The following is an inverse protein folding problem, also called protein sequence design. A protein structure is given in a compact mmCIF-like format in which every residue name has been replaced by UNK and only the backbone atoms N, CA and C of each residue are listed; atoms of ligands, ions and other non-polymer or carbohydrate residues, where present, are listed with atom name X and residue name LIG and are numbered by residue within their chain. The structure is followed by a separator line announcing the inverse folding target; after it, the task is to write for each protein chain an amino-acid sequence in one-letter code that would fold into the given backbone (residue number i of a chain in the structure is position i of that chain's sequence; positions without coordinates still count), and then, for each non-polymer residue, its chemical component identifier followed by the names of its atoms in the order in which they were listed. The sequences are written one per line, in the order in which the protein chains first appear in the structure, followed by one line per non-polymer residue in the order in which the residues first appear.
data_IF_837169502975
#
_entry.id   IF_837169502975
#
_cell.length_a   1.000
_cell.length_b   1.000
_cell.length_c   1.000
_cell.angle_alpha   90.00
_cell.angle_beta   90.00
_cell.angle_gamma   90.00
#
_symmetry.space_group_name_H-M   'P 1'
#
loop_
_entity.id
_entity.type
_entity.pdbx_description
1 polymer ?
#
# COMPACT_ATOMS: atom_id res chain seq x y z
N UNK A 1 -26.92 -12.78 -45.06
CA UNK A 1 -25.72 -12.96 -44.09
C UNK A 1 -25.91 -11.89 -43.11
N UNK A 2 -27.03 -11.90 -42.36
CA UNK A 2 -27.54 -10.38 -41.35
C UNK A 2 -27.19 -11.29 -39.72
N UNK A 3 -27.99 -12.42 -39.68
CA UNK A 3 -27.88 -12.69 -38.32
C UNK A 3 -26.72 -13.32 -37.23
N UNK A 4 -25.31 -13.22 -38.32
CA UNK A 4 -24.50 -13.66 -37.50
C UNK A 4 -23.27 -12.22 -36.93
N UNK A 5 -23.85 -11.45 -37.53
CA UNK A 5 -23.46 -9.78 -36.84
C UNK A 5 -23.47 -9.60 -35.40
N UNK A 6 -24.65 -9.89 -35.05
CA UNK A 6 -25.70 -9.61 -33.89
C UNK A 6 -24.86 -10.44 -32.66
N UNK A 7 -24.66 -11.66 -33.12
CA UNK A 7 -23.63 -12.55 -31.84
C UNK A 7 -22.19 -12.25 -31.61
N UNK A 8 -21.36 -11.41 -32.81
CA UNK A 8 -19.98 -11.15 -32.65
C UNK A 8 -20.04 -10.21 -31.69
N UNK A 9 -21.34 -9.11 -31.84
CA UNK A 9 -21.38 -8.05 -31.28
C UNK A 9 -21.12 -8.40 -29.84
N UNK A 10 -22.42 -9.12 -29.54
CA UNK A 10 -22.89 -9.57 -27.85
C UNK A 10 -21.50 -10.50 -27.11
N UNK A 11 -20.94 -10.81 -27.95
CA UNK A 11 -19.35 -11.76 -27.32
C UNK A 11 -18.48 -10.50 -27.07
N UNK A 12 -18.39 -9.01 -27.77
CA UNK A 12 -17.17 -8.12 -27.50
C UNK A 12 -18.20 -7.14 -26.36
N UNK A 13 -19.09 -7.31 -25.90
CA UNK A 13 -19.46 -6.31 -25.11
C UNK A 13 -19.53 -7.14 -23.48
N UNK A 14 -19.05 -8.66 -23.06
CA UNK A 14 -18.90 -9.33 -22.40
C UNK A 14 -17.24 -9.33 -21.91
N UNK A 15 -16.41 -8.29 -22.65
CA UNK A 15 -14.90 -8.39 -22.22
C UNK A 15 -14.66 -7.06 -21.58
N UNK A 16 -15.34 -6.40 -21.77
CA UNK A 16 -14.90 -4.74 -21.26
C UNK A 16 -15.62 -5.07 -19.55
N UNK A 17 -15.70 -5.93 -18.87
CA UNK A 17 -16.12 -5.73 -17.70
C UNK A 17 -14.69 -6.66 -16.72
N UNK A 18 -13.93 -6.74 -17.40
CA UNK A 18 -12.34 -7.42 -16.76
C UNK A 18 -11.34 -5.81 -16.23
N UNK A 19 -12.40 -5.31 -15.44
CA UNK A 19 -11.00 -4.21 -14.93
C UNK A 19 -11.14 -4.28 -13.32
N UNK A 20 -10.40 -5.99 -13.16
CA UNK A 20 -10.12 -5.33 -11.55
C UNK A 20 -9.30 -4.03 -11.37
N UNK A 21 -10.04 -3.41 -10.77
CA UNK A 21 -8.69 -2.32 -9.67
C UNK A 21 -8.17 -3.34 -8.74
N UNK A 22 -6.55 -3.45 -9.37
CA UNK A 22 -5.69 -3.78 -8.57
C UNK A 22 -6.04 -2.76 -7.03
N UNK A 23 -6.10 -3.39 -6.03
CA UNK A 23 -6.23 -3.15 -4.83
C UNK A 23 -5.01 -2.26 -4.39
N UNK A 24 -4.72 -0.82 -4.68
CA UNK A 24 -3.23 -0.78 -4.43
C UNK A 24 -2.96 -0.76 -2.94
N UNK A 25 -4.22 -0.21 -2.35
CA UNK A 25 -3.63 -0.34 -0.16
C UNK A 25 -3.19 -1.94 0.12
N UNK A 26 -3.49 -3.25 -0.83
CA UNK A 26 -3.13 -3.86 -0.31
C UNK A 26 -1.62 -4.42 -0.69
N UNK A 27 -1.35 -3.87 -2.00
CA UNK A 27 -0.01 -3.86 -2.40
C UNK A 27 0.68 -3.01 -1.64
N UNK A 28 0.75 -1.71 -1.27
CA UNK A 28 1.49 -0.53 -0.33
C UNK A 28 1.54 -1.61 1.00
N UNK A 29 0.45 -1.77 1.77
CA UNK A 29 0.31 -2.73 2.69
C UNK A 29 1.49 -3.73 2.67
N UNK A 30 1.29 -4.44 1.64
CA UNK A 30 3.01 -5.75 1.67
C UNK A 30 4.16 -5.28 1.67
N UNK A 31 4.14 -3.89 0.46
CA UNK A 31 5.34 -3.34 0.83
C UNK A 31 5.95 -3.05 2.11
N UNK A 32 4.92 -2.34 2.57
CA UNK A 32 5.05 -1.47 4.36
C UNK A 32 5.63 -2.77 4.79
N UNK A 33 4.67 -3.86 5.16
CA UNK A 33 5.42 -5.17 6.05
C UNK A 33 6.74 -5.95 5.72
N UNK A 34 6.93 -6.25 4.37
CA UNK A 34 8.09 -6.41 3.71
C UNK A 34 8.93 -5.46 4.32
N UNK A 35 9.07 -4.39 4.26
CA UNK A 35 9.98 -3.42 4.90
C UNK A 35 10.73 -3.26 6.47
N UNK A 36 9.93 -3.92 7.53
CA UNK A 36 10.13 -4.04 8.49
C UNK A 36 11.26 -5.27 8.74
N UNK A 37 11.55 -5.26 9.58
CA UNK A 37 12.55 -6.11 10.62
C UNK A 37 11.93 -7.22 10.79
N UNK A 38 12.52 -8.31 11.15
CA UNK A 38 11.81 -9.72 11.77
C UNK A 38 11.36 -8.88 13.59
N UNK A 39 12.42 -8.48 13.68
CA UNK A 39 11.97 -8.00 15.37
C UNK A 39 10.56 -7.23 15.04
N UNK A 40 10.62 -6.24 14.69
CA UNK A 40 9.04 -5.57 13.94
C UNK A 40 7.82 -6.00 13.80
N UNK A 41 8.12 -6.93 12.76
CA UNK A 41 6.95 -8.02 12.37
C UNK A 41 6.45 -9.13 13.37
N UNK A 42 7.41 -9.34 14.11
CA UNK A 42 7.11 -9.94 15.28
C UNK A 42 6.24 -9.38 16.42
N UNK A 43 6.68 -8.00 16.46
CA UNK A 43 6.03 -7.03 17.60
C UNK A 43 4.69 -6.64 17.46
N UNK A 44 4.29 -7.21 15.84
CA UNK A 44 2.94 -6.94 15.50
C UNK A 44 1.49 -7.54 15.85
N UNK A 45 0.53 -7.04 16.24
CA UNK A 45 -1.09 -8.04 16.77
C UNK A 45 -1.21 -9.01 15.58
N UNK A 46 -1.02 -8.09 14.38
CA UNK A 46 -1.59 -8.66 12.70
C UNK A 46 -0.72 -7.94 11.53
N UNK A 47 -0.95 -8.01 10.66
CA UNK A 47 -0.41 -7.83 9.34
C UNK A 47 -1.25 -6.90 8.73
N UNK A 48 -2.23 -6.56 9.01
CA UNK A 48 -3.37 -5.53 8.22
C UNK A 48 -2.77 -4.32 8.90
N UNK A 49 -2.04 -3.38 8.16
CA UNK A 49 -1.81 -2.25 7.95
C UNK A 49 -2.96 -1.02 7.43
N UNK A 50 -2.98 -0.08 8.05
CA UNK A 50 -4.30 1.26 7.75
C UNK A 50 -3.51 1.63 6.72
N UNK A 51 -3.73 1.87 5.59
CA UNK A 51 -2.90 2.95 4.65
C UNK A 51 -3.58 4.43 4.51
N UNK A 52 -3.15 5.40 4.83
CA UNK A 52 -3.29 6.70 4.33
C UNK A 52 -2.50 7.10 3.43
N UNK A 53 -3.26 8.02 2.41
CA UNK A 53 -1.91 8.90 1.68
C UNK A 53 -1.73 10.08 2.67
N UNK A 54 -0.37 10.55 2.52
CA UNK A 54 0.28 11.81 3.24
C UNK A 54 0.75 12.59 2.67
N UNK A 55 0.80 13.80 2.72
CA UNK A 55 1.31 14.91 2.12
C UNK A 55 3.06 15.29 2.52
N UNK A 56 3.27 14.95 3.98
CA UNK A 56 4.22 15.05 4.12
C UNK A 56 4.77 13.50 5.28
N UNK A 57 6.37 13.45 5.44
CA UNK A 57 6.43 12.87 6.97
C UNK A 57 6.79 13.43 8.33
N UNK A 58 6.46 13.24 9.20
CA UNK A 58 5.80 14.44 10.40
C UNK A 58 8.19 14.70 11.54
N UNK A 59 8.15 15.39 12.10
CA UNK A 59 9.81 15.81 11.57
C UNK A 59 10.09 14.73 12.84
N UNK A 60 9.15 14.11 13.97
CA UNK A 60 9.41 12.91 14.92
C UNK A 60 9.70 11.79 14.12
N UNK A 61 9.43 11.82 13.30
CA UNK A 61 9.69 10.36 12.23
C UNK A 61 11.56 10.32 12.05
N UNK A 62 11.72 8.72 11.91
CA UNK A 62 13.20 8.53 11.48
C UNK A 62 13.02 8.07 9.78
N UNK A 63 14.30 9.10 9.34
CA UNK A 63 13.90 8.98 7.85
C UNK A 63 15.02 8.52 7.45
N UNK A 64 14.60 7.96 6.35
CA UNK A 64 16.13 6.64 5.55
C UNK A 64 16.23 7.54 4.16
N UNK A 65 15.46 7.59 3.07
CA UNK A 65 15.65 8.32 2.20
C UNK A 65 14.56 10.43 2.09
N UNK A 66 15.61 11.35 1.49
CA UNK A 66 15.28 12.64 1.86
C UNK A 66 14.47 12.35 0.67
N UNK A 67 14.86 11.76 -0.80
CA UNK A 67 14.48 12.21 -1.93
C UNK A 67 13.12 11.23 -2.30
N UNK A 68 12.30 11.53 -1.73
CA UNK A 68 10.91 10.85 -2.40
C UNK A 68 9.86 11.30 -2.67
N UNK A 69 8.91 11.03 -3.26
CA UNK A 69 8.21 11.65 -4.16
C UNK A 69 7.03 11.63 -3.42
N UNK A 70 6.73 13.49 -3.32
CA UNK A 70 5.56 13.60 -2.09
C UNK A 70 4.50 13.49 -2.94
N UNK A 71 3.78 13.29 -3.65
CA UNK A 71 2.23 13.26 -4.75
C UNK A 71 2.47 11.40 -4.28
N UNK A 72 3.04 10.79 -4.28
CA UNK A 72 3.61 9.55 -4.25
C UNK A 72 3.57 8.95 -2.74
N UNK A 73 3.31 9.61 -1.94
CA UNK A 73 4.04 9.71 -0.30
C UNK A 73 2.58 8.79 0.12
N UNK A 74 2.44 7.57 1.56
CA UNK A 74 1.84 6.49 1.95
C UNK A 74 2.15 6.84 3.28
N UNK A 75 1.40 6.49 4.23
CA UNK A 75 1.62 6.26 5.62
C UNK A 75 1.40 4.82 5.92
N UNK A 76 1.07 3.85 6.41
CA UNK A 76 0.85 2.10 6.79
C UNK A 76 1.43 2.00 8.29
N UNK A 77 -0.07 1.99 9.38
CA UNK A 77 -0.21 2.04 10.17
C UNK A 77 -0.29 0.90 10.91
N UNK A 78 0.37 -0.15 11.01
CA UNK A 78 0.21 -1.76 11.77
C UNK A 78 0.48 -1.10 13.25
N UNK A 79 -0.83 -1.98 14.38
CA UNK A 79 -0.92 -1.88 15.77
C UNK A 79 -0.40 -3.39 16.09
N UNK A 80 0.60 -2.78 16.92
CA UNK A 80 1.28 -4.01 18.35
C UNK A 80 0.74 -4.50 18.78
N UNK A 81 0.71 -5.24 19.96
CA UNK A 81 -0.19 -6.27 21.02
C UNK A 81 -0.37 -5.93 21.51
N UNK A 82 -0.04 -4.17 21.96
CA UNK A 82 -0.80 -3.29 22.87
C UNK A 82 -1.33 -2.30 22.04
N UNK A 83 -2.28 -1.57 22.52
CA UNK A 83 -3.28 -0.57 21.77
C UNK A 83 -2.18 0.58 21.23
N UNK A 84 -1.19 1.18 22.10
CA UNK A 84 -0.26 2.17 22.35
C UNK A 84 0.69 1.72 21.35
N UNK A 85 1.39 0.46 21.42
CA UNK A 85 2.35 0.07 20.37
C UNK A 85 1.37 0.07 18.98
N UNK A 86 2.46 1.15 18.28
CA UNK A 86 2.15 1.16 16.94
C UNK A 86 3.22 1.61 16.16
N UNK A 87 3.38 0.79 14.72
CA UNK A 87 4.60 1.17 13.93
C UNK A 87 4.01 1.75 12.77
N UNK A 88 4.53 2.98 12.05
CA UNK A 88 4.01 3.65 11.56
C UNK A 88 4.67 4.00 10.27
N UNK A 89 4.90 3.04 8.85
CA UNK A 89 5.72 3.38 7.96
C UNK A 89 5.69 4.34 6.92
N UNK A 90 6.83 5.37 6.30
CA UNK A 90 6.18 5.91 5.36
C UNK A 90 6.93 5.42 4.07
N UNK A 91 5.85 4.76 3.02
CA UNK A 91 6.47 4.31 1.53
C UNK A 91 6.15 5.45 0.34
N UNK A 92 7.47 5.72 -0.09
CA UNK A 92 7.30 5.84 -1.74
C UNK A 92 6.78 5.18 -2.77
N UNK A 93 5.82 5.30 -2.67
CA UNK A 93 5.26 3.65 -4.14
C UNK A 93 5.71 4.35 -5.49
N UNK A 94 6.00 5.03 -5.67
CA UNK A 94 6.85 5.29 -7.17
C UNK A 94 8.24 4.85 -6.92
N UNK A 95 9.04 4.61 -5.57
CA UNK A 95 10.14 3.66 -5.80
C UNK A 95 9.95 2.53 -5.29
N UNK A 96 8.69 2.59 -4.40
CA UNK A 96 8.10 1.16 -3.64
C UNK A 96 9.30 0.58 -2.17
N UNK A 97 9.40 1.87 -1.77
CA UNK A 97 10.77 2.03 -0.61
C UNK A 97 10.00 2.50 0.16
N UNK A 98 10.59 2.24 1.83
CA UNK A 98 10.34 3.25 3.10
C UNK A 98 11.27 4.48 3.32
N UNK A 99 10.86 5.13 3.54
CA UNK A 99 11.95 6.38 2.96
C UNK A 99 11.64 6.83 4.77
N UNK A 100 10.57 6.79 5.58
CA UNK A 100 10.97 6.91 6.96
C UNK A 100 9.93 6.19 7.78
N UNK A 101 9.76 6.21 9.51
CA UNK A 101 9.13 5.19 10.18
C UNK A 101 9.00 6.51 11.55
N UNK A 102 7.54 6.23 12.22
CA UNK A 102 7.59 6.24 14.03
C UNK A 102 7.19 5.00 14.43
N UNK A 103 8.12 4.72 15.71
CA UNK A 103 8.02 3.52 16.21
C UNK A 103 8.82 2.18 15.55
N UNK A 104 9.04 1.16 16.23
CA UNK A 104 10.44 0.15 15.45
C UNK A 104 11.65 0.62 16.21
N UNK A 105 12.27 -0.24 16.94
CA UNK A 105 13.36 0.09 17.83
C UNK A 105 14.55 -0.16 16.54
#
# INVERSE_FOLDING_TARGET
MRKNFSILMLTFLLFLVIGCEKNNNEDIQAIAYASLTRTEQAALSDKHGVVKKVESIPNQATLFNKNYHKDKLYSVTFNGDNPEEKIVIYIDTETNKKVGMIGGE
#
